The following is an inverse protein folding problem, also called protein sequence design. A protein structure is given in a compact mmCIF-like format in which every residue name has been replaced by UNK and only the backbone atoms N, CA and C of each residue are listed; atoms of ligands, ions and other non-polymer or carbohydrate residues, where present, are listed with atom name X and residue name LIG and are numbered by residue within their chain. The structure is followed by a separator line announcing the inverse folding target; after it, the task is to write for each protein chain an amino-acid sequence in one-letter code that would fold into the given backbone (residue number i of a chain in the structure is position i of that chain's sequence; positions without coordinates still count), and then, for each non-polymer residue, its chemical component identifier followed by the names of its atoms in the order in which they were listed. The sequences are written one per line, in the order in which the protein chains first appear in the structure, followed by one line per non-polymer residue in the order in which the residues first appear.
data_IF_390042190150
#
_entry.id   IF_390042190150
#
_cell.length_a   1.000
_cell.length_b   1.000
_cell.length_c   1.000
_cell.angle_alpha   90.00
_cell.angle_beta   90.00
_cell.angle_gamma   90.00
#
_symmetry.space_group_name_H-M   'P 1'
#
loop_
_entity.id
_entity.type
_entity.pdbx_description
1 polymer ?
#
# COMPACT_ATOMS: atom_id res chain seq x y z
N UNK A 1 -9.79 -9.39 -2.47
CA UNK A 1 -9.62 -7.84 -1.99
C UNK A 1 -8.31 -7.47 -2.96
N UNK A 2 -8.84 -6.98 -4.13
CA UNK A 2 -7.78 -6.10 -5.01
C UNK A 2 -7.20 -5.08 -4.83
N UNK A 3 -6.09 -4.61 -5.02
CA UNK A 3 -5.69 -3.10 -4.67
C UNK A 3 -6.67 -2.30 -5.70
N UNK A 4 -7.06 -1.00 -5.70
CA UNK A 4 -7.51 -0.32 -5.89
C UNK A 4 -6.88 0.64 -6.95
N UNK A 5 -6.70 1.54 -5.18
CA UNK A 5 -5.97 2.67 -5.54
C UNK A 5 -5.04 2.56 -4.22
N UNK A 6 -3.52 3.34 -4.61
CA UNK A 6 -2.87 3.48 -3.54
C UNK A 6 -2.08 5.42 -3.73
N UNK A 7 -1.64 5.83 -2.56
CA UNK A 7 -1.21 6.87 -2.76
C UNK A 7 -0.05 6.86 -1.82
N UNK A 8 1.06 7.58 -1.81
CA UNK A 8 2.25 7.66 -0.70
C UNK A 8 2.38 9.14 -0.23
N UNK A 9 2.66 9.32 0.94
CA UNK A 9 2.79 10.67 1.26
C UNK A 9 3.56 10.68 2.87
N UNK A 10 4.04 11.98 3.23
CA UNK A 10 4.73 11.52 4.67
C UNK A 10 3.47 12.38 5.36
N UNK A 11 3.61 12.65 7.01
CA UNK A 11 2.80 13.00 8.39
C UNK A 11 2.80 14.50 7.81
N UNK A 12 3.54 15.21 7.05
CA UNK A 12 3.55 17.14 6.81
C UNK A 12 2.07 16.73 6.06
N UNK A 13 2.27 15.60 5.01
CA UNK A 13 1.13 16.26 3.39
C UNK A 13 -0.41 15.54 3.75
N UNK A 14 -0.62 14.78 5.24
CA UNK A 14 -1.28 14.43 5.28
C UNK A 14 -2.56 15.47 4.99
N UNK A 15 -2.43 16.79 5.45
CA UNK A 15 -3.80 17.77 5.21
C UNK A 15 -3.97 18.30 3.58
N UNK A 16 -3.25 17.72 2.96
CA UNK A 16 -3.46 17.81 1.36
C UNK A 16 -4.40 16.74 0.57
N UNK A 17 -4.01 15.80 1.46
CA UNK A 17 -4.91 14.75 0.81
C UNK A 17 -6.27 14.93 0.52
N UNK A 18 -7.36 15.31 1.05
CA UNK A 18 -8.41 15.81 1.17
C UNK A 18 -9.01 17.01 0.00
N UNK A 19 -7.57 17.96 -0.40
CA UNK A 19 -7.29 18.53 -2.06
C UNK A 19 -7.32 17.88 -3.02
N UNK A 20 -6.96 16.81 -2.95
CA UNK A 20 -6.58 16.09 -4.59
C UNK A 20 -7.71 15.79 -4.58
N UNK A 21 -8.72 15.01 -3.90
CA UNK A 21 -10.08 13.93 -4.35
C UNK A 21 -9.47 12.77 -4.81
N UNK A 22 -8.37 12.46 -4.29
CA UNK A 22 -7.76 11.24 -5.07
C UNK A 22 -9.01 9.60 -4.54
N UNK A 23 -9.13 9.97 -3.48
CA UNK A 23 -10.07 8.65 -3.02
C UNK A 23 -11.75 9.41 -2.57
N UNK A 24 -12.64 9.20 -3.25
CA UNK A 24 -14.00 8.88 -3.37
C UNK A 24 -14.54 8.35 -2.48
N UNK A 25 -16.06 8.16 -2.67
CA UNK A 25 -17.24 7.39 -2.27
C UNK A 25 -17.38 6.51 -2.83
N UNK A 26 -16.59 6.10 -4.16
CA UNK A 26 -16.37 4.46 -4.85
C UNK A 26 -15.25 4.22 -4.59
N UNK A 27 -13.54 4.68 -3.93
CA UNK A 27 -13.05 4.40 -3.69
C UNK A 27 -12.43 4.71 -2.19
N UNK A 28 -13.28 4.65 -1.12
CA UNK A 28 -12.45 5.11 -0.28
C UNK A 28 -11.47 4.68 0.22
N UNK A 29 -10.22 5.57 1.20
CA UNK A 29 -9.27 4.90 1.82
C UNK A 29 -9.52 4.23 3.35
N UNK A 30 -9.90 3.18 2.98
CA UNK A 30 -9.79 2.57 4.09
C UNK A 30 -9.17 1.75 5.14
N UNK A 31 -7.96 1.94 4.40
CA UNK A 31 -7.05 0.97 4.93
C UNK A 31 -5.59 1.62 4.77
N UNK A 32 -4.35 1.89 5.70
CA UNK A 32 -2.80 2.83 5.25
C UNK A 32 -2.00 1.69 5.75
N UNK A 33 -0.72 1.75 5.34
CA UNK A 33 0.70 0.77 5.25
C UNK A 33 0.89 1.85 6.27
N UNK A 34 2.00 1.77 6.76
CA UNK A 34 3.13 2.53 7.51
C UNK A 34 5.06 1.69 7.20
N UNK A 35 5.33 2.66 6.08
CA UNK A 35 6.66 1.91 5.38
C UNK A 35 7.61 2.74 6.13
N UNK A 36 8.66 2.39 5.86
CA UNK A 36 10.24 3.25 5.59
C UNK A 36 11.11 2.72 4.10
N UNK A 37 11.85 3.82 4.15
CA UNK A 37 12.95 3.76 3.12
C UNK A 37 14.11 4.31 3.30
N UNK A 38 15.56 3.81 3.03
CA UNK A 38 16.28 4.88 2.83
C UNK A 38 16.14 6.41 2.68
N UNK A 39 16.54 7.50 3.55
CA UNK A 39 16.81 8.71 3.26
C UNK A 39 17.36 8.81 2.17
N UNK A 40 16.34 10.11 1.34
CA UNK A 40 17.09 10.76 0.46
C UNK A 40 17.09 11.97 0.30
N UNK A 41 18.22 12.24 0.10
CA UNK A 41 18.59 14.33 0.28
C UNK A 41 18.71 14.59 -1.50
N UNK A 42 18.96 15.71 -1.51
CA UNK A 42 19.22 16.21 -2.93
C UNK A 42 21.09 16.83 -2.35
N UNK A 43 21.73 17.07 -3.43
CA UNK A 43 23.35 17.89 -3.41
C UNK A 43 22.70 19.18 -3.65
N UNK A 44 22.67 20.31 -3.03
CA UNK A 44 22.19 21.39 -2.99
C UNK A 44 23.11 22.44 -3.82
N UNK A 45 24.49 22.00 -4.11
CA UNK A 45 25.73 22.70 -4.35
C UNK A 45 26.04 21.96 -5.69
N UNK A 46 25.27 20.91 -5.95
CA UNK A 46 25.76 20.45 -7.47
C UNK A 46 24.43 20.60 -8.70
N UNK A 47 23.84 21.47 -9.14
CA UNK A 47 23.43 21.80 -10.17
C UNK A 47 23.63 22.01 -11.73
N UNK A 48 24.14 21.38 -12.84
CA UNK A 48 24.48 21.64 -14.20
C UNK A 48 23.07 21.94 -14.84
N UNK A 49 23.45 22.82 -15.34
CA UNK A 49 22.08 22.74 -16.58
C UNK A 49 22.96 23.46 -18.27
N UNK A 50 22.44 22.50 -19.38
CA UNK A 50 23.10 23.65 -20.75
C UNK A 50 21.40 23.03 -21.68
N UNK A 51 21.75 23.38 -22.85
CA UNK A 51 20.34 23.57 -23.66
C UNK A 51 20.17 22.23 -23.62
N UNK A 52 20.64 21.20 -24.04
CA UNK A 52 20.64 19.74 -24.15
C UNK A 52 19.64 19.14 -22.58
N UNK A 53 20.45 19.30 -21.38
CA UNK A 53 20.39 18.82 -20.36
C UNK A 53 20.29 19.06 -18.79
N UNK A 54 19.99 18.84 -17.85
CA UNK A 54 20.30 18.79 -16.78
C UNK A 54 20.52 17.96 -15.74
N UNK A 55 21.52 18.15 -15.00
CA UNK A 55 22.00 17.69 -13.98
C UNK A 55 21.95 17.51 -12.62
N UNK A 56 21.45 16.80 -11.71
CA UNK A 56 21.25 16.65 -10.01
C UNK A 56 22.06 15.95 -9.44
N UNK A 57 22.24 15.82 -8.64
CA UNK A 57 22.76 14.64 -7.72
C UNK A 57 21.95 14.12 -6.26
N UNK A 58 21.35 13.37 -5.85
CA UNK A 58 20.77 12.52 -4.82
C UNK A 58 22.37 11.73 -4.34
N UNK A 59 21.63 11.96 -2.85
CA UNK A 59 22.43 11.33 -1.56
C UNK A 59 21.34 9.95 -0.71
N UNK A 60 21.70 8.78 -1.27
CA UNK A 60 21.02 7.51 -0.34
C UNK A 60 21.43 7.62 0.92
N UNK A 61 21.08 7.77 2.03
CA UNK A 61 21.32 7.36 3.08
C UNK A 61 20.86 6.40 3.79
N UNK A 62 22.20 5.18 4.18
CA UNK A 62 22.26 4.10 4.92
C UNK A 62 22.87 4.25 5.99
N UNK A 63 22.55 3.23 6.95
CA UNK A 63 23.38 3.06 8.75
C UNK A 63 24.89 3.08 8.31
N UNK A 64 25.53 2.99 7.63
CA UNK A 64 26.95 2.73 7.66
C UNK A 64 27.69 3.58 6.29
N UNK A 65 27.04 4.05 5.71
CA UNK A 65 27.22 5.01 4.51
C UNK A 65 26.12 5.63 3.45
N UNK A 66 26.63 6.79 2.62
CA UNK A 66 26.11 7.22 2.05
C UNK A 66 26.13 6.70 0.48
N UNK A 67 25.24 6.95 -0.41
CA UNK A 67 25.49 6.54 -2.01
C UNK A 67 24.99 7.53 -2.41
N UNK A 68 25.91 8.31 -3.76
CA UNK A 68 26.05 9.18 -4.49
C UNK A 68 25.29 8.83 -5.74
N UNK A 69 24.17 9.07 -6.59
CA UNK A 69 23.92 8.89 -8.01
C UNK A 69 23.26 10.21 -8.80
N UNK A 70 24.28 10.30 -9.47
CA UNK A 70 23.66 11.74 -10.61
C UNK A 70 22.67 11.28 -12.03
N UNK A 71 21.53 12.26 -11.65
CA UNK A 71 20.85 12.22 -12.47
C UNK A 71 20.92 13.31 -13.76
N UNK A 72 20.74 12.75 -14.61
CA UNK A 72 20.58 13.11 -16.06
C UNK A 72 19.32 13.06 -16.71
N UNK A 73 19.01 14.19 -17.03
CA UNK A 73 17.25 14.87 -17.79
C UNK A 73 17.64 15.54 -19.14
N UNK A 74 17.04 15.22 -20.03
CA UNK A 74 16.43 15.88 -20.97
C UNK A 74 15.94 17.76 -20.70
N UNK A 75 16.86 18.86 -20.99
CA UNK A 75 16.59 20.39 -20.40
C UNK A 75 15.16 20.75 -20.85
N UNK A 76 13.93 20.69 -20.36
CA UNK A 76 12.66 21.16 -20.58
C UNK A 76 12.28 22.37 -20.17
N UNK A 77 13.41 23.31 -19.34
CA UNK A 77 13.03 24.27 -18.68
C UNK A 77 13.04 25.77 -19.92
N UNK A 78 13.07 24.97 -21.26
CA UNK A 78 12.85 26.34 -22.35
C UNK A 78 14.42 27.71 -21.83
N UNK A 79 15.26 27.19 -20.95
CA UNK A 79 16.70 27.82 -20.21
C UNK A 79 17.46 26.97 -19.78
N UNK A 80 18.47 27.89 -19.99
CA UNK A 80 19.63 27.98 -19.05
C UNK A 80 19.81 28.65 -17.84
N UNK A 81 19.09 29.56 -17.77
CA UNK A 81 19.13 30.61 -16.31
C UNK A 81 18.08 29.55 -15.12
N UNK A 82 18.56 28.67 -14.39
CA UNK A 82 17.52 28.13 -13.48
C UNK A 82 18.66 27.81 -12.33
N UNK A 83 18.01 27.95 -11.29
CA UNK A 83 18.92 27.27 -10.18
C UNK A 83 18.17 26.54 -9.17
N UNK A 84 18.81 25.18 -8.43
CA UNK A 84 18.23 24.89 -7.51
C UNK A 84 18.45 25.29 -6.22
N UNK A 85 17.71 25.46 -5.38
CA UNK A 85 17.45 25.56 -3.96
C UNK A 85 17.06 24.31 -3.01
N UNK A 86 17.39 24.19 -2.25
CA UNK A 86 16.99 23.17 -1.10
C UNK A 86 17.36 23.48 0.28
N UNK A 87 16.52 23.55 0.91
CA UNK A 87 17.66 23.71 2.73
C UNK A 87 17.39 23.10 3.70
N UNK A 88 18.22 22.66 4.96
CA UNK A 88 17.87 21.63 5.22
C UNK A 88 16.97 20.66 5.95
N UNK A 89 16.74 19.68 6.10
CA UNK A 89 17.35 18.77 5.97
C UNK A 89 17.87 17.95 4.36
N UNK A 90 17.15 18.64 3.33
CA UNK A 90 17.62 18.35 2.14
C UNK A 90 16.88 17.52 1.21
N UNK A 91 15.21 17.05 1.63
CA UNK A 91 14.71 16.40 1.66
C UNK A 91 13.73 16.57 0.18
N UNK A 92 13.29 18.20 -0.05
CA UNK A 92 12.54 18.73 -1.21
C UNK A 92 13.71 19.50 -1.97
N UNK A 93 13.39 20.23 -2.23
CA UNK A 93 14.31 21.10 -3.18
C UNK A 93 13.31 21.85 -4.21
N UNK A 94 13.62 22.91 -5.10
CA UNK A 94 13.05 24.03 -6.22
C UNK A 94 13.87 24.18 -6.93
N UNK A 95 13.19 24.05 -8.34
CA UNK A 95 14.23 24.48 -9.39
C UNK A 95 13.12 26.07 -9.62
N UNK A 96 14.09 26.70 -9.71
CA UNK A 96 13.63 28.18 -9.49
C UNK A 96 14.44 28.90 -11.38
N UNK A 97 13.36 28.99 -12.16
CA UNK A 97 13.62 30.25 -13.32
C UNK A 97 13.66 31.90 -13.37
N UNK A 98 13.99 32.33 -14.22
CA UNK A 98 13.21 33.55 -14.18
C UNK A 98 12.04 34.14 -14.13
N UNK A 99 10.97 32.79 -14.63
CA UNK A 99 9.53 32.87 -14.65
C UNK A 99 9.33 32.70 -13.25
N UNK A 100 10.22 32.04 -12.33
CA UNK A 100 9.60 31.65 -10.98
C UNK A 100 9.86 30.16 -10.98
N UNK A 101 8.96 29.99 -9.96
CA UNK A 101 9.10 28.16 -9.35
C UNK A 101 8.62 27.32 -10.69
N UNK A 102 9.78 26.89 -11.02
CA UNK A 102 9.25 25.44 -12.26
C UNK A 102 9.35 24.34 -11.26
N UNK A 103 9.31 23.44 -10.00
CA UNK A 103 9.47 22.46 -9.80
C UNK A 103 9.64 22.89 -8.39
N UNK A 104 8.58 21.91 -7.38
CA UNK A 104 8.73 22.02 -6.15
C UNK A 104 8.41 20.28 -5.71
N UNK A 105 9.71 19.66 -5.29
CA UNK A 105 9.05 18.34 -5.11
C UNK A 105 9.88 17.80 -3.83
N UNK A 106 9.81 16.87 -3.40
CA UNK A 106 10.50 16.25 -2.52
C UNK A 106 11.40 15.01 -3.40
N UNK A 107 12.52 14.93 -2.94
CA UNK A 107 13.32 13.83 -3.82
C UNK A 107 13.02 12.75 -3.86
N UNK A 108 12.69 12.00 -3.07
CA UNK A 108 11.93 10.33 -3.11
C UNK A 108 11.01 10.34 -4.42
N UNK A 109 9.89 11.11 -3.78
CA UNK A 109 9.21 10.40 -5.11
C UNK A 109 9.06 11.22 -6.79
N UNK A 110 10.45 12.64 -6.32
CA UNK A 110 10.73 13.00 -7.61
C UNK A 110 11.85 11.72 -8.63
N UNK A 111 12.46 11.55 -8.02
CA UNK A 111 13.23 10.18 -8.71
C UNK A 111 12.33 9.16 -9.21
N UNK A 112 11.14 8.65 -7.95
CA UNK A 112 10.40 7.42 -8.45
C UNK A 112 9.79 7.79 -9.39
N UNK A 113 9.65 8.90 -10.25
CA UNK A 113 8.24 9.41 -11.16
C UNK A 113 9.86 9.00 -12.33
N UNK A 114 11.14 8.92 -12.25
CA UNK A 114 11.46 8.49 -13.48
C UNK A 114 12.04 7.09 -13.73
N UNK A 115 12.06 6.71 -15.10
CA UNK A 115 12.75 5.25 -15.17
C UNK A 115 14.27 5.58 -15.50
N UNK A 116 15.00 4.93 -14.21
CA UNK A 116 16.65 4.96 -14.36
C UNK A 116 17.27 4.40 -14.66
N UNK A 117 18.91 4.40 -15.14
CA UNK A 117 19.89 3.35 -15.45
C UNK A 117 20.20 2.86 -14.53
N UNK A 118 20.14 2.81 -13.68
CA UNK A 118 20.43 2.37 -12.10
C UNK A 118 19.83 1.46 -11.33
N UNK A 119 20.46 0.72 -10.55
CA UNK A 119 19.64 -0.06 -9.41
C UNK A 119 18.90 1.18 -8.27
N UNK A 120 16.74 0.87 -8.06
CA UNK A 120 16.39 1.99 -7.74
C UNK A 120 15.91 1.23 -6.29
N UNK A 121 16.50 0.20 -5.72
CA UNK A 121 16.21 -0.65 -4.95
C UNK A 121 15.88 -0.05 -3.48
N UNK A 122 16.64 1.29 -3.16
CA UNK A 122 16.48 2.08 -2.41
C UNK A 122 15.21 2.72 -2.14
N UNK A 123 14.52 3.08 -3.61
CA UNK A 123 12.94 3.75 -3.13
C UNK A 123 11.87 2.67 -2.77
N UNK A 124 12.19 0.91 -2.92
CA UNK A 124 11.59 0.05 -2.17
C UNK A 124 11.08 0.25 -0.99
N UNK A 125 9.53 0.24 -0.06
CA UNK A 125 8.83 0.09 1.11
C UNK A 125 9.12 -0.90 1.48
N UNK A 126 9.54 -0.83 3.02
CA UNK A 126 9.46 -1.53 3.90
C UNK A 126 7.74 -1.56 4.58
N UNK A 127 7.55 -2.39 4.74
CA UNK A 127 6.18 -2.68 5.21
C UNK A 127 6.12 -2.35 6.52
N UNK A 128 6.52 -1.61 7.78
CA UNK A 128 6.11 -1.78 9.27
C UNK A 128 5.14 -2.30 10.28
N UNK A 129 4.12 -1.55 9.50
CA UNK A 129 2.40 -1.21 10.08
C UNK A 129 1.33 -1.33 8.96
N UNK A 130 0.57 -2.13 9.36
CA UNK A 130 -0.87 -1.92 8.87
C UNK A 130 -2.26 -2.03 9.35
N UNK A 131 -2.89 -0.73 9.24
CA UNK A 131 -4.08 0.04 9.77
C UNK A 131 -5.17 0.14 9.56
N UNK A 132 -6.24 0.30 9.94
CA UNK A 132 -7.35 0.89 9.28
C UNK A 132 -7.63 2.56 9.44
N UNK A 133 -8.16 3.24 8.57
CA UNK A 133 -7.97 4.90 8.46
C UNK A 133 -9.69 5.22 8.76
N UNK A 134 -10.38 4.58 8.42
CA UNK A 134 -11.87 4.99 8.50
C UNK A 134 -12.36 5.51 9.83
N UNK A 135 -13.13 6.41 9.77
CA UNK A 135 -14.22 7.02 10.98
C UNK A 135 -15.32 6.61 10.89
N UNK A 136 -16.11 6.42 12.24
CA UNK A 136 -17.31 5.78 12.99
C UNK A 136 -18.08 6.13 11.88
N UNK A 137 -18.38 7.04 10.87
CA UNK A 137 -19.77 7.41 10.22
C UNK A 137 -19.58 7.80 8.89
N UNK A 138 -18.46 7.07 7.97
CA UNK A 138 -18.12 7.68 6.15
C UNK A 138 -18.07 8.96 6.17
N UNK A 139 -17.75 9.51 7.11
CA UNK A 139 -16.75 10.90 6.86
C UNK A 139 -15.25 10.97 6.46
N UNK A 140 -15.05 11.56 5.71
CA UNK A 140 -13.87 12.23 4.92
C UNK A 140 -12.44 12.11 5.46
N UNK A 141 -12.35 11.37 6.78
CA UNK A 141 -11.21 11.89 7.86
C UNK A 141 -10.31 11.01 7.89
N UNK A 142 -9.87 9.68 7.08
CA UNK A 142 -8.28 9.24 7.27
C UNK A 142 -7.35 10.22 7.80
N UNK A 143 -7.38 11.08 7.18
CA UNK A 143 -5.74 11.62 7.93
C UNK A 143 -6.28 12.99 9.41
N UNK A 144 -7.57 12.62 9.79
CA UNK A 144 -7.70 13.05 11.25
C UNK A 144 -7.93 12.72 11.90
N UNK A 145 -7.76 10.67 11.86
CA UNK A 145 -7.85 9.85 13.06
C UNK A 145 -6.05 9.84 12.82
N UNK A 146 -5.20 9.63 11.64
CA UNK A 146 -4.44 9.27 11.73
C UNK A 146 -3.34 10.15 12.20
N UNK A 147 -3.98 11.51 12.85
CA UNK A 147 -2.95 12.51 13.81
C UNK A 147 -3.01 12.38 15.28
N UNK A 148 -4.03 11.71 15.65
CA UNK A 148 -4.12 11.38 17.03
C UNK A 148 -3.91 9.62 17.22
N UNK A 149 -3.64 8.87 16.15
CA UNK A 149 -3.11 7.37 16.79
C UNK A 149 -2.05 7.35 17.48
N UNK A 150 -1.90 6.64 18.76
CA UNK A 150 -0.99 6.65 19.57
C UNK A 150 0.24 5.47 19.17
N UNK A 151 -0.23 4.78 18.35
CA UNK A 151 0.45 3.14 18.01
C UNK A 151 1.43 4.09 16.80
N UNK A 152 1.07 5.14 15.98
CA UNK A 152 1.60 5.92 14.66
C UNK A 152 2.68 7.02 15.43
N UNK A 153 2.22 7.36 16.41
CA UNK A 153 3.28 8.12 17.25
C UNK A 153 4.17 7.25 17.76
N UNK A 154 4.16 6.37 18.05
CA UNK A 154 5.09 5.88 18.74
C UNK A 154 6.24 5.04 17.62
N UNK A 155 5.44 4.41 16.62
CA UNK A 155 6.12 3.92 15.33
C UNK A 155 7.14 5.62 14.61
N UNK A 156 6.82 6.68 14.51
CA UNK A 156 7.34 7.72 14.43
C UNK A 156 8.49 8.26 15.48
N UNK A 157 8.02 7.89 16.77
CA UNK A 157 9.38 8.32 17.47
C UNK A 157 10.31 7.05 17.32
N UNK A 158 10.23 5.97 17.14
CA UNK A 158 11.37 4.91 17.40
C UNK A 158 11.81 5.11 16.19
N UNK A 159 11.21 4.71 14.69
CA UNK A 159 12.04 5.30 13.93
C UNK A 159 12.97 6.30 13.78
N UNK A 160 12.76 7.51 14.40
CA UNK A 160 13.63 8.66 14.16
C UNK A 160 15.05 8.17 15.39
N UNK A 161 14.64 7.63 16.73
CA UNK A 161 15.57 7.43 17.22
C UNK A 161 16.41 6.14 16.72
N UNK A 162 15.90 5.09 16.30
CA UNK A 162 16.60 4.12 15.65
C UNK A 162 17.24 3.93 14.34
N UNK A 163 16.74 4.18 13.54
CA UNK A 163 16.91 4.70 11.71
C UNK A 163 16.83 6.19 11.36
N UNK A 164 17.82 7.11 11.85
CA UNK A 164 17.83 8.75 11.18
C UNK A 164 18.18 8.59 10.08
N UNK A 165 18.65 7.61 9.35
CA UNK A 165 19.19 7.69 8.22
C UNK A 165 17.90 7.08 7.33
N UNK A 166 16.62 6.74 7.78
CA UNK A 166 15.35 6.20 7.33
C UNK A 166 14.67 7.51 7.22
N UNK A 167 13.57 7.73 6.09
CA UNK A 167 12.51 8.10 5.93
C UNK A 167 11.31 7.37 6.32
N UNK A 168 10.03 7.52 7.14
CA UNK A 168 8.50 7.08 7.22
C UNK A 168 7.78 7.62 6.33
N UNK A 169 7.31 6.76 5.49
CA UNK A 169 6.40 6.90 4.43
C UNK A 169 4.62 6.61 4.84
N UNK A 170 3.49 6.63 4.59
CA UNK A 170 2.13 6.71 4.56
C UNK A 170 1.78 6.35 2.72
N UNK A 171 1.75 4.90 2.85
CA UNK A 171 0.78 4.56 1.67
C UNK A 171 -0.89 4.05 2.09
N UNK A 172 -1.62 4.97 1.55
CA UNK A 172 -2.94 5.30 1.73
C UNK A 172 -3.42 4.40 0.73
N UNK A 173 -4.66 3.56 0.97
CA UNK A 173 -4.71 2.64 0.51
C UNK A 173 -6.43 2.27 0.28
N UNK A 174 -6.99 2.25 -0.81
CA UNK A 174 -7.97 1.33 -1.04
C UNK A 174 -8.12 -0.03 -1.80
N UNK A 175 -9.25 -0.72 -1.12
CA UNK A 175 -9.60 -2.28 -1.51
C UNK A 175 -10.81 -2.46 -2.44
N UNK A 176 -10.72 -3.02 -3.67
CA UNK A 176 -11.98 -3.57 -4.30
C UNK A 176 -12.32 -4.88 -4.04
N UNK A 177 -14.01 -5.50 -3.76
CA UNK A 177 -14.43 -6.86 -3.62
C UNK A 177 -13.81 -7.24 -5.36
N UNK A 178 -13.22 -8.68 -5.03
CA UNK A 178 -13.93 -9.48 -6.60
C UNK A 178 -14.25 -10.39 -5.74
N UNK A 179 -15.38 -11.19 -6.77
CA UNK A 179 -15.90 -12.15 -6.19
C UNK A 179 -15.36 -13.79 -6.92
N UNK A 180 -15.08 -14.50 -6.84
CA UNK A 180 -14.77 -15.62 -8.05
C UNK A 180 -15.32 -17.09 -7.05
N UNK A 181 -16.01 -17.72 -8.47
CA UNK A 181 -17.56 -18.44 -7.87
C UNK A 181 -16.72 -19.82 -8.90
N UNK A 182 -16.40 -21.18 -8.11
CA UNK A 182 -15.89 -22.11 -8.74
C UNK A 182 -17.09 -23.38 -8.64
N UNK A 183 -17.15 -24.15 -9.71
CA UNK A 183 -17.62 -25.53 -9.47
C UNK A 183 -17.23 -26.92 -10.10
N UNK A 184 -17.83 -27.54 -9.23
CA UNK A 184 -17.12 -28.94 -10.09
C UNK A 184 -18.11 -29.89 -10.56
N UNK A 185 -17.54 -29.86 -12.08
CA UNK A 185 -18.51 -30.75 -13.24
C UNK A 185 -18.00 -32.01 -12.82
N UNK A 186 -16.74 -32.53 -12.21
CA UNK A 186 -16.35 -34.31 -12.49
C UNK A 186 -17.49 -35.22 -11.37
N UNK A 187 -17.56 -34.55 -10.07
CA UNK A 187 -17.95 -34.96 -8.63
C UNK A 187 -19.18 -35.33 -8.74
N UNK A 188 -19.60 -36.92 -8.74
CA UNK A 188 -21.28 -37.35 -9.10
C UNK A 188 -21.55 -37.20 -7.40
N UNK A 189 -22.68 -36.07 -7.76
CA UNK A 189 -23.67 -35.68 -6.18
C UNK A 189 -24.91 -36.24 -6.61
N UNK A 190 -25.60 -37.20 -5.46
CA UNK A 190 -26.93 -37.32 -5.16
C UNK A 190 -27.60 -35.88 -5.48
N UNK A 191 -28.94 -36.56 -6.51
CA UNK A 191 -30.29 -35.16 -6.27
C UNK A 191 -30.07 -34.43 -5.44
N UNK A 192 -30.18 -35.08 -4.25
CA UNK A 192 -30.35 -34.17 -2.91
C UNK A 192 -29.30 -33.43 -2.65
N UNK A 193 -28.39 -33.74 -2.63
CA UNK A 193 -26.70 -32.87 -2.70
C UNK A 193 -27.02 -31.90 -3.22
N UNK A 194 -27.45 -32.26 -5.01
CA UNK A 194 -27.29 -31.27 -5.87
C UNK A 194 -28.53 -29.94 -5.51
N UNK A 195 -29.76 -30.53 -5.21
CA UNK A 195 -30.47 -29.36 -4.40
C UNK A 195 -30.05 -28.57 -3.40
N UNK A 196 -29.39 -29.23 -2.85
CA UNK A 196 -28.91 -28.67 -1.30
C UNK A 196 -27.85 -27.55 -1.95
N UNK A 197 -26.77 -28.04 -2.66
CA UNK A 197 -25.95 -27.07 -3.37
C UNK A 197 -26.72 -25.60 -4.07
N UNK A 198 -27.31 -25.94 -4.68
CA UNK A 198 -28.29 -25.04 -5.26
C UNK A 198 -28.50 -23.89 -4.52
N UNK A 199 -29.66 -24.56 -3.33
CA UNK A 199 -29.74 -23.76 -2.66
C UNK A 199 -29.01 -22.77 -1.73
N UNK A 200 -27.79 -23.52 -1.57
CA UNK A 200 -26.60 -22.74 -0.57
C UNK A 200 -25.95 -21.79 -1.70
N UNK A 201 -25.77 -22.08 -3.49
CA UNK A 201 -25.45 -21.35 -4.05
C UNK A 201 -26.06 -20.29 -4.55
N UNK A 202 -27.95 -20.41 -4.41
CA UNK A 202 -28.40 -18.87 -4.74
C UNK A 202 -28.34 -18.02 -3.47
N UNK A 203 -28.59 -18.62 -2.35
CA UNK A 203 -27.94 -17.82 -1.00
C UNK A 203 -26.69 -16.59 -1.14
N UNK A 204 -25.48 -17.50 -1.38
CA UNK A 204 -24.55 -17.09 -1.30
C UNK A 204 -24.61 -16.05 -2.74
N UNK A 205 -25.11 -16.20 -3.97
CA UNK A 205 -25.27 -15.35 -5.21
C UNK A 205 -26.08 -14.47 -4.75
N UNK A 206 -26.88 -14.09 -4.03
CA UNK A 206 -28.36 -13.49 -3.69
C UNK A 206 -27.17 -12.26 -2.54
N UNK A 207 -26.71 -13.20 -1.65
CA UNK A 207 -25.74 -12.27 -0.39
C UNK A 207 -24.96 -11.22 -1.12
N UNK A 208 -23.84 -11.94 -2.14
CA UNK A 208 -22.67 -11.37 -2.38
C UNK A 208 -23.10 -10.09 -3.57
N UNK A 209 -24.01 -10.30 -4.28
CA UNK A 209 -24.51 -9.52 -5.59
C UNK A 209 -25.14 -8.68 -5.45
N UNK A 210 -26.38 -8.78 -4.58
CA UNK A 210 -27.65 -8.17 -4.34
C UNK A 210 -27.54 -7.34 -2.59
N UNK A 211 -27.15 -8.14 -1.78
CA UNK A 211 -26.92 -7.69 -0.21
C UNK A 211 -25.71 -6.96 0.13
N UNK A 212 -24.32 -7.08 -0.62
CA UNK A 212 -23.59 -6.92 0.03
C UNK A 212 -23.18 -7.29 1.38
N UNK A 213 -21.58 -7.70 1.53
CA UNK A 213 -21.05 -7.83 2.61
C UNK A 213 -20.88 -6.61 3.52
N UNK A 214 -21.15 -6.49 4.54
CA UNK A 214 -20.76 -5.98 5.35
C UNK A 214 -19.39 -5.21 5.42
N UNK A 215 -19.32 -3.71 4.96
CA UNK A 215 -18.22 -3.20 4.64
C UNK A 215 -17.16 -2.96 5.79
N UNK A 216 -17.68 -3.12 7.41
CA UNK A 216 -16.67 -3.02 7.99
C UNK A 216 -15.97 -4.31 8.14
N UNK A 217 -16.69 -5.26 7.99
CA UNK A 217 -15.96 -6.93 8.03
C UNK A 217 -15.22 -6.94 6.75
N UNK A 218 -15.50 -6.37 5.54
CA UNK A 218 -14.46 -6.19 4.22
C UNK A 218 -13.37 -5.74 4.66
N UNK A 219 -13.52 -4.41 5.60
CA UNK A 219 -12.05 -4.01 5.75
C UNK A 219 -11.05 -5.01 6.99
N UNK A 220 -12.15 -5.40 7.94
CA UNK A 220 -10.92 -5.81 8.78
C UNK A 220 -10.83 -7.21 8.53
N UNK A 221 -11.34 -8.19 7.17
CA UNK A 221 -10.91 -9.49 6.68
C UNK A 221 -9.54 -8.78 5.71
N UNK A 222 -9.70 -7.62 5.19
CA UNK A 222 -8.79 -7.37 4.35
C UNK A 222 -7.02 -6.88 5.13
N UNK A 223 -7.63 -6.21 6.32
CA UNK A 223 -6.55 -5.93 7.13
C UNK A 223 -5.81 -7.00 7.95
N UNK A 224 -6.87 -8.33 8.56
CA UNK A 224 -6.08 -9.25 9.20
C UNK A 224 -4.97 -10.39 7.93
N UNK A 225 -5.72 -10.40 6.64
CA UNK A 225 -5.31 -10.96 5.61
C UNK A 225 -3.69 -10.49 5.32
N UNK A 226 -3.60 -8.79 5.18
CA UNK A 226 -2.67 -7.87 4.44
C UNK A 226 -1.18 -8.32 6.24
N UNK A 227 -2.06 -8.69 7.09
CA UNK A 227 -0.90 -7.76 8.65
C UNK A 227 -0.11 -10.09 8.18
N UNK A 228 -1.26 -10.76 8.01
CA UNK A 228 -0.83 -12.52 8.28
C UNK A 228 0.62 -12.36 6.96
N UNK A 229 0.15 -11.90 5.95
CA UNK A 229 1.08 -11.89 4.91
C UNK A 229 2.22 -11.26 5.08
N UNK A 230 1.97 -9.69 5.48
CA UNK A 230 3.15 -9.33 5.48
C UNK A 230 3.89 -9.28 7.12
N UNK A 231 3.36 -9.52 7.96
CA UNK A 231 4.05 -9.99 9.49
C UNK A 231 4.30 -8.84 9.86
N UNK A 232 4.36 -7.55 10.00
CA UNK A 232 4.73 -6.27 10.04
C UNK A 232 5.57 -6.11 11.66
N UNK A 233 6.50 -5.35 11.87
CA UNK A 233 7.11 -5.39 13.03
C UNK A 233 6.08 -5.12 14.06
N UNK A 234 5.64 -3.93 13.97
CA UNK A 234 4.32 -3.70 14.72
C UNK A 234 3.12 -3.69 14.92
N UNK A 235 2.52 -4.77 13.95
CA UNK A 235 1.67 -5.29 14.58
C UNK A 235 1.31 -6.57 15.12
N UNK A 236 0.61 -7.04 16.48
CA UNK A 236 0.84 -7.99 17.45
C UNK A 236 -0.85 -8.69 16.61
N UNK A 237 -1.65 -8.13 16.70
CA UNK A 237 -3.21 -8.82 16.49
C UNK A 237 -3.31 -9.64 15.19
N UNK A 238 -3.81 -10.31 14.65
CA UNK A 238 -3.48 -11.41 13.21
C UNK A 238 -2.23 -11.96 12.68
N UNK A 239 -1.46 -11.25 13.11
CA UNK A 239 -0.05 -11.85 12.57
C UNK A 239 0.10 -13.57 13.03
N UNK A 240 -0.43 -14.17 13.81
CA UNK A 240 -0.53 -15.39 13.85
C UNK A 240 -1.47 -16.24 13.80
N UNK A 241 -2.77 -15.81 14.06
CA UNK A 241 -3.75 -15.92 14.27
C UNK A 241 -4.84 -15.97 13.07
N UNK A 242 -4.83 -15.63 11.81
CA UNK A 242 -5.51 -14.66 11.17
C UNK A 242 -5.43 -16.13 9.69
N UNK A 243 -5.94 -16.79 9.47
CA UNK A 243 -7.70 -16.66 9.61
C UNK A 243 -8.20 -17.60 10.51
N UNK A 244 -9.41 -17.17 11.83
CA UNK A 244 -9.55 -18.04 13.07
C UNK A 244 -11.26 -17.74 12.70
N UNK A 245 -12.68 -18.60 13.15
CA UNK A 245 -13.54 -18.70 12.46
C UNK A 245 -13.71 -18.01 14.31
N UNK A 246 -13.28 -17.87 15.05
CA UNK A 246 -13.80 -17.80 16.08
C UNK A 246 -13.74 -15.96 16.37
N UNK A 247 -13.42 -14.78 15.60
CA UNK A 247 -13.02 -13.72 15.31
C UNK A 247 -13.86 -13.40 15.10
N UNK A 248 -14.99 -12.12 15.98
CA UNK A 248 -16.42 -11.62 15.43
C UNK A 248 -16.03 -10.64 14.32
N UNK A 249 -14.87 -9.93 14.41
CA UNK A 249 -14.93 -8.97 13.50
C UNK A 249 -15.29 -9.27 11.62
N UNK A 250 -15.10 -10.84 11.27
CA UNK A 250 -15.53 -10.72 10.04
C UNK A 250 -16.40 -12.23 9.83
N UNK A 251 -17.03 -12.40 10.73
CA UNK A 251 -17.77 -13.84 10.95
C UNK A 251 -18.92 -14.15 9.98
N UNK A 252 -19.19 -12.93 9.19
CA UNK A 252 -20.22 -13.24 7.66
C UNK A 252 -19.57 -13.94 6.49
N UNK A 253 -17.79 -13.86 6.78
CA UNK A 253 -17.43 -15.10 5.70
C UNK A 253 -17.30 -16.29 6.37
N UNK A 254 -17.83 -16.89 7.36
CA UNK A 254 -17.81 -18.00 7.88
C UNK A 254 -19.89 -18.23 7.91
N UNK A 255 -20.28 -17.53 7.80
CA UNK A 255 -21.76 -17.58 7.77
C UNK A 255 -22.26 -17.67 6.01
N UNK A 256 -21.40 -16.78 5.75
CA UNK A 256 -22.18 -17.59 4.19
C UNK A 256 -21.07 -18.53 3.56
N UNK A 257 -20.44 -19.28 4.46
CA UNK A 257 -19.70 -20.15 3.92
C UNK A 257 -18.76 -19.91 2.51
N UNK A 258 -17.79 -18.74 3.12
CA UNK A 258 -16.84 -18.72 2.19
C UNK A 258 -15.50 -19.24 2.28
N UNK A 259 -15.24 -20.46 1.43
CA UNK A 259 -14.42 -21.13 1.30
C UNK A 259 -13.01 -20.64 1.52
N UNK A 260 -12.44 -19.60 0.85
CA UNK A 260 -11.01 -18.57 0.93
C UNK A 260 -11.49 -17.09 0.62
N UNK A 261 -10.53 -16.41 1.28
CA UNK A 261 -10.28 -14.89 1.01
C UNK A 261 -8.77 -14.79 0.51
N UNK A 262 -8.42 -13.76 -0.68
CA UNK A 262 -7.37 -13.93 -1.38
C UNK A 262 -6.91 -11.92 -0.86
N UNK A 263 -5.96 -11.69 -0.96
CA UNK A 263 -5.55 -10.38 -0.91
C UNK A 263 -4.91 -10.61 -2.33
N UNK A 264 -4.55 -9.53 -3.29
CA UNK A 264 -4.31 -9.36 -4.08
C UNK A 264 -3.51 -7.25 -4.90
N UNK A 265 -2.27 -7.00 -4.35
CA UNK A 265 -1.86 -5.98 -4.33
C UNK A 265 -0.60 -5.94 -5.55
N UNK A 266 -0.80 -4.75 -6.94
CA UNK A 266 -0.23 -4.63 -7.65
C UNK A 266 0.24 -3.23 -7.38
N UNK A 267 1.41 -2.42 -7.18
CA UNK A 267 2.23 -1.39 -7.16
C UNK A 267 2.37 -0.48 -7.67
N UNK A 268 3.08 -1.13 -8.90
CA UNK A 268 3.51 -0.48 -9.88
C UNK A 268 3.20 0.61 -10.52
N UNK A 269 1.98 0.61 -10.76
CA UNK A 269 0.74 1.44 -11.59
C UNK A 269 0.59 2.42 -10.52
N UNK A 270 0.02 2.02 -9.55
CA UNK A 270 -0.20 3.33 -8.53
C UNK A 270 0.97 3.85 -7.92
N UNK A 271 2.02 3.62 -7.49
CA UNK A 271 3.12 4.33 -6.81
C UNK A 271 4.85 3.89 -7.45
N UNK A 272 4.76 3.21 -8.24
CA UNK A 272 5.81 2.45 -9.00
C UNK A 272 6.92 2.19 -8.20
N UNK A 273 6.83 1.46 -7.11
CA UNK A 273 7.97 1.08 -5.79
C UNK A 273 7.34 -0.54 -5.92
N UNK A 274 8.10 -1.15 -5.38
CA UNK A 274 8.17 -2.32 -4.86
C UNK A 274 7.46 -2.30 -3.24
N UNK A 275 7.66 -3.20 -2.88
CA UNK A 275 6.91 -3.19 -1.17
C UNK A 275 7.37 -4.86 -0.56
N UNK A 276 7.82 -4.74 0.58
CA UNK A 276 8.06 -5.90 1.36
C UNK A 276 8.24 -5.90 2.70
N UNK A 277 8.42 -6.93 3.08
CA UNK A 277 8.62 -7.09 5.46
C UNK A 277 9.70 -7.80 5.23
N UNK A 278 10.01 -8.02 6.72
CA UNK A 278 10.66 -9.05 6.99
C UNK A 278 10.37 -10.71 6.55
N UNK A 279 9.21 -10.70 6.52
CA UNK A 279 8.83 -12.31 5.76
C UNK A 279 8.18 -12.16 4.35
N UNK A 280 7.56 -10.65 3.68
CA UNK A 280 6.84 -10.93 2.89
C UNK A 280 8.54 -10.60 1.65
N UNK A 281 8.72 -11.40 0.41
CA UNK A 281 9.70 -10.78 -0.32
C UNK A 281 9.10 -9.50 -1.36
N UNK A 282 10.37 -9.07 -1.44
CA UNK A 282 9.97 -7.70 -2.58
C UNK A 282 9.44 -7.98 -3.75
N UNK A 283 8.50 -7.33 -4.13
CA UNK A 283 7.66 -7.18 -5.08
C UNK A 283 7.11 -6.58 -5.03
N UNK A 284 6.87 -5.68 -7.01
CA UNK A 284 5.96 -5.20 -7.20
C UNK A 284 4.26 -5.97 -6.81
N UNK A 285 3.97 -7.43 -6.92
CA UNK A 285 3.00 -8.05 -7.03
C UNK A 285 3.11 -9.35 -5.80
N UNK A 286 2.06 -8.56 -5.17
CA UNK A 286 1.49 -9.64 -3.91
C UNK A 286 0.27 -9.85 -4.21
N UNK A 287 0.16 -11.78 -3.76
CA UNK A 287 -1.03 -12.70 -3.91
C UNK A 287 -0.50 -13.46 -3.19
N UNK A 288 -2.05 -13.20 -1.78
CA UNK A 288 -1.93 -14.70 -0.59
C UNK A 288 -3.45 -14.78 -0.89
N UNK A 289 -3.70 -16.30 -1.13
CA UNK A 289 -4.86 -16.79 -0.37
C UNK A 289 -4.72 -17.35 0.75
N UNK A 290 -5.71 -17.51 1.60
CA UNK A 290 -5.95 -17.79 2.78
C UNK A 290 -6.99 -19.02 3.18
N UNK A 291 -7.45 -20.44 2.98
CA UNK A 291 -8.63 -20.69 3.13
C UNK A 291 -9.53 -21.04 4.65
N UNK A 292 -10.22 -20.14 4.98
CA UNK A 292 -10.77 -19.72 6.02
C UNK A 292 -11.77 -21.37 6.62
N UNK A 293 -11.65 -22.13 6.33
CA UNK A 293 -11.98 -24.24 6.79
C UNK A 293 -10.54 -24.91 6.70
N UNK A 294 -10.71 -25.78 7.30
CA UNK A 294 -9.29 -27.18 7.62
C UNK A 294 -9.51 -27.82 6.12
N UNK A 295 -9.08 -28.33 5.67
CA UNK A 295 -9.51 -29.42 4.19
C UNK A 295 -10.12 -30.46 4.51
N UNK A 296 -10.07 -30.93 6.04
CA UNK A 296 -11.22 -31.93 6.62
C UNK A 296 -12.76 -31.53 6.58
N UNK A 297 -12.62 -30.05 6.58
CA UNK A 297 -14.63 -29.48 6.90
C UNK A 297 -14.82 -29.13 5.59
N UNK A 298 -13.45 -28.40 4.58
CA UNK A 298 -13.65 -28.28 3.12
C UNK A 298 -12.66 -28.38 2.42
N UNK A 299 -12.72 -29.50 1.68
CA UNK A 299 -11.53 -29.47 0.45
C UNK A 299 -11.16 -28.59 -0.47
N UNK A 300 -10.26 -28.17 -0.98
CA UNK A 300 -9.94 -26.98 -1.48
C UNK A 300 -10.58 -27.59 -3.65
N UNK A 301 -11.10 -26.77 -3.97
CA UNK A 301 -11.40 -27.49 -5.62
C UNK A 301 -10.17 -27.55 -6.10
N UNK A 302 -9.00 -26.99 -6.04
CA UNK A 302 -7.66 -27.12 -6.58
C UNK A 302 -6.70 -28.58 -6.41
N UNK A 303 -7.64 -29.17 -4.84
CA UNK A 303 -7.36 -30.47 -4.28
C UNK A 303 -7.74 -31.70 -4.68
N UNK A 304 -9.01 -31.37 -5.66
CA UNK A 304 -10.01 -32.59 -6.13
C UNK A 304 -8.89 -32.78 -7.36
N UNK A 305 -7.72 -33.12 -7.62
CA UNK A 305 -6.79 -33.69 -8.74
C UNK A 305 -7.02 -35.28 -8.84
#
# INVERSE_FOLDING_TARGET
MNLYKMMILQQSELGYVNQQNYFDEYSPCHLYFVCRRPRLTIDPDFFQIDKQSISLKIRVHYNDRISEHQLKFHNNLGTVNAKLISEYPYSKFQIMTEKGIWSDAKVSPFVQSYNLNFDTSFLDLEVLYIGQSYGVDGARTAPDRLKQHSTLQGIYAEAITNNPDSEIWRALASFEQVNIMMMDGRTKFTEEELETDKNRMMHVFNRLNLEGINEQQKINFTEAALIRYFQPSYNIIYKDTFPNPAHKTYSECYELDINSVAIEMHTTEMINCQMYSEKAEKSPWHFKKFLLHSPEERRSMFEIL
#
